data_IF_887246714692
#
_entry.id   IF_887246714692
#
_cell.length_a   1.000
_cell.length_b   1.000
_cell.length_c   1.000
_cell.angle_alpha   90.00
_cell.angle_beta   90.00
_cell.angle_gamma   90.00
#
_symmetry.space_group_name_H-M   'P 1'
#
loop_
_entity.id
_entity.type
_entity.pdbx_description
1 polymer ?
#
# COMPACT_ATOMS: atom_id res chain seq x y z
N UNK A 1 -9.12 30.69 -9.67
CA UNK A 1 -7.95 29.79 -9.91
C UNK A 1 -7.84 28.70 -8.75
N UNK A 2 -8.31 27.50 -8.56
CA UNK A 2 -8.16 27.00 -7.42
C UNK A 2 -7.19 25.95 -8.09
N UNK A 3 -5.67 26.10 -7.80
CA UNK A 3 -4.72 25.54 -7.74
C UNK A 3 -4.39 24.78 -6.66
N UNK A 4 -5.07 24.91 -4.97
CA UNK A 4 -4.86 24.27 -3.95
C UNK A 4 -5.32 22.55 -3.88
N UNK A 5 -6.12 22.63 -4.75
CA UNK A 5 -6.68 20.95 -4.47
C UNK A 5 -5.52 20.34 -5.25
N UNK A 6 -5.43 20.77 -6.68
CA UNK A 6 -4.53 20.15 -7.23
C UNK A 6 -3.16 19.30 -7.20
N UNK A 7 -2.83 20.35 -6.26
CA UNK A 7 -1.24 20.17 -4.99
C UNK A 7 -1.31 19.31 -4.54
N UNK A 8 -1.74 19.00 -3.65
CA UNK A 8 -2.27 18.14 -2.36
C UNK A 8 -2.05 16.75 -2.76
N UNK A 9 -2.24 16.19 -3.97
CA UNK A 9 -2.17 14.95 -4.95
C UNK A 9 -1.13 14.74 -5.62
N UNK A 10 -0.18 15.95 -5.91
CA UNK A 10 0.78 15.48 -6.35
C UNK A 10 1.61 14.61 -6.03
N UNK A 11 1.85 14.72 -4.81
CA UNK A 11 3.00 14.33 -3.79
C UNK A 11 2.30 12.44 -3.07
N UNK A 12 1.41 12.19 -4.02
CA UNK A 12 0.49 10.63 -3.12
C UNK A 12 1.40 9.84 -4.20
N UNK A 13 1.30 8.74 -3.85
CA UNK A 13 1.13 7.23 -4.12
C UNK A 13 -0.09 6.10 -4.45
N UNK A 14 -0.50 5.75 -5.19
CA UNK A 14 -1.52 4.99 -5.08
C UNK A 14 -1.43 3.45 -4.59
N UNK A 15 -1.91 3.31 -3.98
CA UNK A 15 -2.65 1.50 -4.03
C UNK A 15 -3.60 0.81 -3.91
N UNK A 16 -3.14 -0.32 -4.12
CA UNK A 16 -4.28 -1.30 -4.07
C UNK A 16 -4.20 -2.14 -3.79
N UNK A 17 -5.31 -2.53 -2.93
CA UNK A 17 -5.17 -3.93 -2.00
C UNK A 17 -6.19 -4.79 -3.27
N UNK A 18 -5.27 -6.50 -3.00
CA UNK A 18 -5.49 -7.35 -3.41
C UNK A 18 -5.62 -8.93 -2.67
N UNK A 19 -6.62 -9.50 -3.01
CA UNK A 19 -6.68 -10.73 -2.07
C UNK A 19 -5.68 -12.00 -2.43
N UNK A 20 -6.04 -13.10 -1.82
CA UNK A 20 -4.58 -14.20 -2.33
C UNK A 20 -4.81 -14.65 -3.66
N UNK A 21 -5.97 -14.20 -4.04
CA UNK A 21 -6.06 -14.80 -6.05
C UNK A 21 -5.60 -13.82 -6.93
N UNK A 22 -5.04 -12.56 -6.34
CA UNK A 22 -4.81 -11.11 -6.89
C UNK A 22 -5.75 -10.42 -7.51
N UNK A 23 -7.04 -10.66 -7.05
CA UNK A 23 -8.32 -9.75 -7.03
C UNK A 23 -8.08 -8.86 -6.65
N UNK A 24 -8.89 -7.45 -7.07
CA UNK A 24 -9.03 -6.21 -6.36
C UNK A 24 -10.29 -6.11 -5.54
N UNK A 25 -9.59 -5.76 -3.74
CA UNK A 25 -10.33 -5.57 -3.03
C UNK A 25 -10.81 -3.78 -2.64
N UNK A 26 -11.80 -4.04 -3.60
CA UNK A 26 -12.39 -1.91 -3.59
C UNK A 26 -11.50 -1.28 -4.80
N UNK A 27 -11.80 0.28 -4.72
CA UNK A 27 -11.27 0.64 -5.19
C UNK A 27 -9.50 1.20 -4.71
N UNK A 28 -8.52 1.74 -5.75
CA UNK A 28 -7.31 1.81 -5.05
C UNK A 28 -7.59 3.37 -4.00
N UNK A 29 -6.75 3.06 -3.23
CA UNK A 29 -6.30 4.53 -2.44
C UNK A 29 -5.16 5.44 -2.38
N UNK A 30 -4.96 6.61 -2.33
CA UNK A 30 -4.01 7.58 -2.56
C UNK A 30 -3.76 7.80 -1.21
N UNK A 31 -2.52 7.82 -1.41
CA UNK A 31 -2.03 7.66 0.23
C UNK A 31 -0.59 8.74 -0.15
N UNK A 32 -0.52 9.36 1.16
CA UNK A 32 0.61 10.69 0.81
C UNK A 32 1.54 10.08 1.72
N UNK A 33 2.88 10.08 1.04
CA UNK A 33 4.17 9.65 1.95
C UNK A 33 4.42 10.63 3.12
N UNK A 34 5.01 10.16 4.67
CA UNK A 34 5.13 10.37 5.47
C UNK A 34 6.66 9.98 5.81
N UNK A 35 7.97 10.77 5.07
CA UNK A 35 9.32 9.90 5.31
C UNK A 35 9.45 9.57 6.76
N UNK A 36 8.57 9.93 7.75
CA UNK A 36 8.75 9.69 9.66
C UNK A 36 8.35 8.67 9.64
N UNK A 37 7.53 7.96 9.03
CA UNK A 37 6.71 6.64 8.94
C UNK A 37 6.62 5.56 8.21
N UNK A 38 7.12 4.12 8.59
CA UNK A 38 7.14 3.24 7.65
C UNK A 38 6.72 2.90 6.68
N UNK A 39 6.81 2.54 6.13
CA UNK A 39 5.67 2.15 4.79
C UNK A 39 4.42 1.56 5.01
N UNK A 40 4.49 0.24 6.32
CA UNK A 40 3.54 -0.36 6.67
C UNK A 40 3.02 1.01 8.03
N UNK A 41 3.49 1.66 8.51
CA UNK A 41 2.76 2.59 9.60
C UNK A 41 1.79 3.32 8.44
N UNK A 42 2.16 3.81 7.41
CA UNK A 42 1.21 4.44 6.14
C UNK A 42 0.27 4.00 5.91
N UNK A 43 -0.12 2.70 5.58
CA UNK A 43 -0.83 1.76 5.41
C UNK A 43 -1.77 1.14 6.46
N UNK A 44 -1.29 1.16 7.53
CA UNK A 44 -2.09 0.08 8.45
C UNK A 44 -3.40 0.65 8.99
N UNK A 45 -3.73 2.21 9.03
CA UNK A 45 -5.18 2.27 9.07
C UNK A 45 -6.48 1.85 7.66
N UNK A 46 -5.56 2.11 6.55
CA UNK A 46 -6.00 1.21 5.30
C UNK A 46 -5.75 0.08 5.12
N UNK A 47 -5.02 -0.94 5.47
CA UNK A 47 -5.09 -2.25 5.73
C UNK A 47 -6.23 -2.43 6.59
N UNK A 48 -6.32 -2.17 7.86
CA UNK A 48 -7.44 -2.29 8.49
C UNK A 48 -8.78 -1.52 8.09
N UNK A 49 -8.90 -0.79 7.71
CA UNK A 49 -10.02 -0.88 7.02
C UNK A 49 -10.71 -1.24 6.04
N UNK A 50 -9.91 -2.78 5.54
CA UNK A 50 -10.06 -3.55 4.77
C UNK A 50 -10.37 -4.94 5.15
N UNK A 51 -10.10 -4.78 6.25
CA UNK A 51 -10.36 -6.18 7.17
C UNK A 51 -8.84 -7.05 7.44
N UNK A 52 -7.91 -5.96 6.58
CA UNK A 52 -6.72 -6.87 6.61
C UNK A 52 -5.41 -6.36 7.83
N UNK A 53 -5.09 -7.60 8.07
CA UNK A 53 -3.54 -7.16 9.39
C UNK A 53 -2.65 -6.56 8.55
N UNK A 54 -2.10 -5.59 8.82
CA UNK A 54 -0.99 -4.78 8.41
C UNK A 54 0.24 -6.12 8.36
N UNK A 55 0.69 -6.67 9.03
CA UNK A 55 1.83 -7.73 9.46
C UNK A 55 1.34 -8.71 8.38
N UNK A 56 0.31 -9.06 7.92
CA UNK A 56 0.00 -9.85 6.51
C UNK A 56 -0.27 -9.39 5.40
N UNK A 57 -0.01 -8.14 5.87
CA UNK A 57 0.16 -7.63 3.95
C UNK A 57 1.47 -7.53 3.08
N UNK A 58 1.82 -7.76 2.21
CA UNK A 58 3.06 -7.80 1.06
C UNK A 58 2.67 -6.47 0.32
N UNK A 59 3.54 -5.30 0.23
CA UNK A 59 3.48 -4.10 -0.34
C UNK A 59 4.52 -4.87 -1.46
N UNK A 60 4.28 -4.31 -2.84
CA UNK A 60 4.63 -4.45 -4.20
C UNK A 60 4.69 -2.92 -4.70
N UNK A 61 5.81 -2.82 -5.52
CA UNK A 61 5.51 -1.30 -7.19
C UNK A 61 4.93 -2.69 -7.94
N UNK A 62 4.44 -2.03 -8.73
CA UNK A 62 3.28 -2.50 -9.93
C UNK A 62 4.38 -2.97 -10.59
N UNK A 63 4.24 -4.61 -10.97
CA UNK A 63 5.22 -5.03 -11.90
C UNK A 63 6.32 -5.42 -11.23
N UNK A 64 6.63 -4.87 -10.26
CA UNK A 64 8.15 -5.80 -9.58
C UNK A 64 7.80 -7.53 -8.64
N UNK A 65 8.21 -8.26 -9.14
CA UNK A 65 8.15 -9.16 -8.51
C UNK A 65 8.94 -9.26 -7.08
N UNK A 66 9.38 -8.47 -6.33
CA UNK A 66 10.36 -8.26 -5.24
C UNK A 66 9.10 -7.48 -4.40
N UNK A 67 8.67 -8.27 -3.55
CA UNK A 67 8.34 -7.04 -2.32
C UNK A 67 8.94 -6.04 -1.19
N UNK A 68 8.50 -4.42 -1.28
CA UNK A 68 9.35 -3.48 -0.98
C UNK A 68 9.59 -4.17 1.05
N UNK A 69 10.95 -3.71 1.10
CA UNK A 69 10.70 -3.85 2.73
C UNK A 69 10.40 -2.46 3.52
N UNK A 70 9.99 -2.93 4.75
CA UNK A 70 9.13 -2.18 5.72
C UNK A 70 9.44 -0.79 5.53
N UNK A 71 11.25 -1.10 6.09
CA UNK A 71 12.40 0.66 5.83
C UNK A 71 12.39 1.06 4.35
N UNK A 72 11.72 0.90 3.53
CA UNK A 72 11.81 1.51 2.10
C UNK A 72 11.31 2.82 2.29
N UNK A 73 12.07 3.91 1.72
CA UNK A 73 12.11 5.21 1.29
C UNK A 73 10.60 5.63 0.78
N UNK A 74 9.54 5.70 1.38
CA UNK A 74 8.10 6.26 1.15
C UNK A 74 7.86 7.34 -0.21
N UNK A 75 9.10 8.37 -0.36
CA UNK A 75 8.77 9.20 -0.86
C UNK A 75 9.29 8.92 -2.62
N UNK A 76 10.32 7.58 -2.42
CA UNK A 76 10.42 7.32 -4.03
C UNK A 76 9.40 6.43 -4.72
N UNK A 77 8.25 5.86 -3.22
CA UNK A 77 6.63 5.48 -4.16
C UNK A 77 6.00 6.77 -4.76
N UNK A 78 6.24 7.82 -4.66
CA UNK A 78 5.69 9.49 -4.99
C UNK A 78 5.23 8.83 -6.43
N UNK A 79 4.09 8.97 -6.97
CA UNK A 79 3.41 8.73 -8.35
C UNK A 79 3.69 7.25 -9.53
N UNK A 80 3.99 6.32 -7.96
CA UNK A 80 3.97 5.21 -8.21
C UNK A 80 2.70 4.30 -7.95
N UNK A 81 2.42 3.25 -8.21
CA UNK A 81 1.50 2.58 -7.59
C UNK A 81 1.79 1.34 -6.99
N UNK A 82 1.21 1.14 -6.01
CA UNK A 82 1.95 -0.32 -5.08
C UNK A 82 0.57 -1.17 -5.04
N UNK A 83 0.92 -2.41 -4.80
CA UNK A 83 0.46 -3.76 -5.15
C UNK A 83 0.37 -3.96 -3.37
N UNK A 84 -0.74 -4.20 -2.90
CA UNK A 84 -0.77 -4.24 -1.33
C UNK A 84 -1.71 -6.09 -1.22
N UNK A 85 -0.85 -7.31 -1.47
CA UNK A 85 -1.26 -8.29 -1.48
C UNK A 85 -1.44 -9.07 0.10
N UNK A 86 -2.37 -9.63 0.17
CA UNK A 86 -2.68 -10.13 1.38
C UNK A 86 -2.17 -11.49 1.47
N UNK A 87 -1.42 -11.92 2.25
CA UNK A 87 -0.33 -13.42 2.50
C UNK A 87 -1.03 -14.19 3.42
N UNK A 88 -2.23 -14.42 2.98
CA UNK A 88 -2.94 -15.19 3.91
C UNK A 88 -2.04 -16.91 3.53
N UNK A 89 -0.90 -17.19 2.56
CA UNK A 89 -0.38 -18.36 3.05
C UNK A 89 0.18 -18.55 4.37
N UNK A 90 0.76 -17.62 5.10
CA UNK A 90 1.08 -17.72 6.15
C UNK A 90 0.05 -18.24 7.36
N UNK A 91 -0.86 -18.28 6.77
CA UNK A 91 -2.36 -18.84 8.07
C UNK A 91 -2.35 -19.95 8.07
N UNK A 92 -2.36 -20.35 6.94
CA UNK A 92 -2.58 -21.97 6.30
C UNK A 92 -2.08 -22.74 7.25
N UNK A 93 -0.10 -22.44 7.24
CA UNK A 93 0.54 -23.47 7.84
C UNK A 93 0.29 -23.03 9.66
N UNK A 94 0.00 -21.99 9.89
CA UNK A 94 -0.16 -22.14 11.73
C UNK A 94 -1.28 -22.43 12.19
N UNK A 95 -2.10 -23.25 11.25
CA UNK A 95 -3.34 -24.27 11.98
C UNK A 95 -3.19 -25.35 12.34
#
# INVERSE_FOLDING_TARGET
MDLGRRHEYYNAFDVEYQDEYGHAIGNPEKVQPDPRKRLRDCLDDCSRRRGLRPSEVLFFVENSGMPLPDYYDVNFLIGRRIIAHSNFVLYLVRK
#
